data_IF_056031581586
#
_entry.id   IF_056031581586
#
_cell.length_a   1.000
_cell.length_b   1.000
_cell.length_c   1.000
_cell.angle_alpha   90.00
_cell.angle_beta   90.00
_cell.angle_gamma   90.00
#
_symmetry.space_group_name_H-M   'P 1'
#
loop_
_entity.id
_entity.type
_entity.pdbx_description
1 polymer ?
#
# COMPACT_ATOMS: atom_id res chain seq x y z
N UNK A 1 -15.02 16.60 10.39
CA UNK A 1 -14.45 15.28 10.42
C UNK A 1 -13.09 14.83 9.62
N UNK A 2 -12.28 13.81 10.23
CA UNK A 2 -11.33 13.72 9.10
C UNK A 2 -11.32 12.32 8.85
N UNK A 3 -11.07 11.91 8.19
CA UNK A 3 -11.22 10.52 7.12
C UNK A 3 -10.01 10.23 6.06
N UNK A 4 -9.78 8.74 5.32
CA UNK A 4 -8.76 8.92 4.26
C UNK A 4 -9.51 7.81 4.14
N UNK A 5 -9.09 7.99 2.33
CA UNK A 5 -9.33 6.89 1.39
C UNK A 5 -7.58 6.17 0.63
N UNK A 6 -7.84 4.79 1.08
CA UNK A 6 -6.44 3.71 0.76
C UNK A 6 -7.38 2.59 -0.49
N UNK A 7 -6.81 3.62 -2.03
CA UNK A 7 -7.50 2.72 -3.23
C UNK A 7 -5.83 2.35 -3.95
N UNK A 8 -6.57 1.53 -4.81
CA UNK A 8 -5.79 0.60 -5.49
C UNK A 8 -5.74 0.97 -7.45
N UNK A 9 -4.61 1.12 -7.93
CA UNK A 9 -4.78 0.95 -8.98
C UNK A 9 -5.95 0.99 -10.43
N UNK A 10 -6.52 0.65 -9.47
CA UNK A 10 -8.18 0.17 -10.89
C UNK A 10 -9.14 1.51 -10.61
N UNK A 11 -8.59 2.88 -9.03
CA UNK A 11 -9.85 3.51 -8.83
C UNK A 11 -8.68 5.32 -9.16
N UNK A 12 -9.27 5.97 -9.18
CA UNK A 12 -8.59 7.44 -9.60
C UNK A 12 -9.03 7.97 -8.34
N UNK A 13 -8.65 9.48 -8.02
CA UNK A 13 -8.59 10.29 -6.84
C UNK A 13 -10.18 10.94 -7.51
N UNK A 14 -10.29 10.82 -8.45
CA UNK A 14 -11.70 11.52 -9.24
C UNK A 14 -12.65 10.64 -9.41
N UNK A 15 -12.63 9.40 -9.36
CA UNK A 15 -13.85 8.51 -9.08
C UNK A 15 -14.11 8.67 -7.84
N UNK A 16 -13.62 8.38 -7.44
CA UNK A 16 -13.67 8.39 -5.94
C UNK A 16 -14.59 9.47 -5.02
N UNK A 17 -14.36 10.58 -5.33
CA UNK A 17 -14.65 12.05 -5.07
C UNK A 17 -15.83 12.15 -5.40
N UNK A 18 -16.28 11.76 -6.86
CA UNK A 18 -17.00 11.56 -7.26
C UNK A 18 -18.60 10.68 -6.68
N UNK A 19 -17.85 9.42 -6.61
CA UNK A 19 -18.54 8.25 -5.69
C UNK A 19 -18.96 8.98 -4.62
N UNK A 20 -18.37 9.45 -3.53
CA UNK A 20 -18.92 9.99 -2.07
C UNK A 20 -19.13 11.08 -1.77
N UNK A 21 -19.21 11.78 -3.36
CA UNK A 21 -20.35 13.40 -3.16
C UNK A 21 -21.42 12.99 -3.27
N UNK A 22 -21.53 12.30 -4.90
CA UNK A 22 -22.92 11.43 -5.11
C UNK A 22 -23.49 10.84 -3.91
N UNK A 23 -22.99 9.85 -2.70
CA UNK A 23 -23.75 9.28 -2.28
C UNK A 23 -23.84 10.61 -0.77
N UNK A 24 -23.28 11.69 -0.59
CA UNK A 24 -23.28 12.90 0.41
C UNK A 24 -24.81 13.35 -0.33
N UNK A 25 -24.63 13.99 -1.46
CA UNK A 25 -26.03 14.59 -1.71
C UNK A 25 -27.51 13.55 -1.98
N UNK A 26 -27.24 12.54 -2.16
CA UNK A 26 -28.53 11.37 -2.02
C UNK A 26 -29.15 11.73 -0.35
N UNK A 27 -27.87 11.79 0.60
CA UNK A 27 -29.06 12.22 1.90
C UNK A 27 -29.48 13.34 2.03
N UNK A 28 -29.41 14.60 1.51
CA UNK A 28 -29.69 15.96 1.26
C UNK A 28 -28.87 16.71 2.69
N UNK A 29 -27.33 16.46 2.88
CA UNK A 29 -26.57 16.74 4.09
C UNK A 29 -25.88 18.18 3.16
N UNK A 30 -25.87 19.12 4.30
CA UNK A 30 -25.27 20.27 3.89
C UNK A 30 -24.05 20.08 3.76
N UNK A 31 -22.35 19.93 3.43
CA UNK A 31 -21.25 19.88 3.49
C UNK A 31 -20.45 21.21 3.34
N UNK A 32 -19.29 20.85 3.34
CA UNK A 32 -17.34 21.35 3.04
C UNK A 32 -16.86 20.29 2.81
N UNK A 33 -15.86 19.88 2.11
CA UNK A 33 -14.81 18.82 2.09
C UNK A 33 -13.78 19.68 1.09
N UNK A 34 -12.92 19.61 1.81
CA UNK A 34 -11.03 19.80 1.95
C UNK A 34 -10.63 18.13 1.00
N UNK A 35 -10.45 18.51 -0.31
CA UNK A 35 -9.78 17.07 -0.91
C UNK A 35 -8.34 16.93 -0.82
N UNK A 36 -7.37 16.60 0.49
CA UNK A 36 -5.66 16.49 0.27
C UNK A 36 -5.41 15.31 -0.87
N UNK A 37 -4.67 15.06 -1.76
CA UNK A 37 -3.96 13.67 -2.31
C UNK A 37 -2.38 14.04 -1.42
N UNK A 38 -2.99 13.07 -0.75
CA UNK A 38 -1.43 12.23 0.06
C UNK A 38 -0.50 11.45 -0.96
N UNK A 39 -0.84 10.59 -1.77
CA UNK A 39 0.26 10.32 -3.08
C UNK A 39 -0.87 9.35 -3.83
N UNK A 40 -0.55 9.01 -4.76
CA UNK A 40 -1.25 7.85 -6.04
C UNK A 40 -0.57 6.20 -5.87
N UNK A 41 -1.73 5.56 -5.49
CA UNK A 41 -1.07 4.20 -5.82
C UNK A 41 0.07 3.79 -6.48
N UNK A 42 0.56 3.07 -6.28
CA UNK A 42 1.60 2.35 -7.56
C UNK A 42 1.30 0.46 -7.16
N UNK A 43 1.73 0.15 -8.67
CA UNK A 43 2.03 -1.52 -8.53
C UNK A 43 3.09 -1.44 -9.20
N UNK A 44 3.86 -2.80 -8.82
CA UNK A 44 5.35 -3.17 -9.47
C UNK A 44 4.68 -4.09 -10.95
N UNK A 45 4.79 -3.69 -11.97
CA UNK A 45 4.36 -4.49 -12.93
C UNK A 45 5.52 -5.37 -13.94
N UNK A 46 6.30 -5.24 -13.94
CA UNK A 46 7.64 -5.41 -13.96
C UNK A 46 7.65 -6.88 -13.12
N UNK A 47 8.47 -7.64 -13.46
CA UNK A 47 8.55 -8.79 -12.79
C UNK A 47 10.12 -9.53 -12.27
N UNK A 48 11.19 -8.97 -13.01
CA UNK A 48 12.90 -9.45 -12.70
C UNK A 48 12.87 -9.41 -11.35
N UNK A 49 12.65 -8.34 -11.27
CA UNK A 49 13.08 -7.74 -9.14
C UNK A 49 12.43 -8.68 -8.61
N UNK A 50 11.20 -8.72 -8.91
CA UNK A 50 9.98 -9.56 -8.13
C UNK A 50 10.67 -11.44 -8.15
N UNK A 51 10.68 -12.17 -9.16
CA UNK A 51 10.84 -13.17 -9.79
C UNK A 51 12.16 -13.34 -8.91
N UNK A 52 13.00 -12.26 -8.96
CA UNK A 52 14.73 -13.16 -8.20
C UNK A 52 14.35 -12.92 -6.31
N UNK A 53 13.69 -11.96 -5.77
CA UNK A 53 13.03 -12.05 -4.47
C UNK A 53 12.50 -13.46 -4.19
N UNK A 54 11.42 -13.66 -5.15
CA UNK A 54 10.33 -14.68 -4.69
C UNK A 54 11.48 -16.18 -4.36
N UNK A 55 12.33 -15.95 -5.48
CA UNK A 55 13.50 -17.58 -5.84
C UNK A 55 14.38 -17.32 -4.50
N UNK A 56 14.70 -15.86 -4.32
CA UNK A 56 15.69 -15.83 -3.11
C UNK A 56 14.76 -16.10 -1.64
N UNK A 57 13.82 -15.94 -1.77
CA UNK A 57 13.07 -16.05 -0.05
C UNK A 57 13.03 -17.88 -0.26
N UNK A 58 12.38 -18.55 -1.17
CA UNK A 58 12.34 -19.76 -1.11
C UNK A 58 13.15 -20.59 -1.27
N UNK A 59 14.59 -20.06 -1.85
CA UNK A 59 15.41 -21.19 -1.50
C UNK A 59 16.18 -20.86 0.12
N UNK A 60 16.35 -19.87 0.53
CA UNK A 60 16.81 -19.52 2.07
C UNK A 60 15.37 -20.24 2.94
N UNK A 61 14.23 -20.59 2.52
CA UNK A 61 13.24 -20.26 3.98
C UNK A 61 12.26 -22.35 3.39
N UNK A 62 12.54 -22.38 2.19
CA UNK A 62 11.66 -23.52 1.73
C UNK A 62 10.48 -23.51 1.31
N UNK A 63 9.68 -21.62 1.72
CA UNK A 63 8.47 -21.34 1.95
C UNK A 63 8.44 -20.20 0.40
N UNK A 64 7.10 -20.09 -0.48
CA UNK A 64 6.96 -19.23 -1.27
C UNK A 64 5.99 -18.14 -0.56
N UNK A 65 6.73 -16.65 -0.54
CA UNK A 65 6.45 -15.70 0.00
C UNK A 65 4.73 -15.42 -0.66
N UNK A 66 3.85 -14.94 0.28
CA UNK A 66 2.97 -14.06 -0.34
C UNK A 66 2.95 -13.16 -0.92
N UNK A 67 2.73 -12.81 -2.38
CA UNK A 67 2.54 -11.37 -3.24
C UNK A 67 1.65 -11.23 -2.61
N UNK A 68 1.38 -9.57 -2.13
CA UNK A 68 0.42 -8.73 -1.65
C UNK A 68 0.71 -7.52 -1.79
N UNK A 69 -0.33 -6.58 -1.94
CA UNK A 69 -0.35 -4.95 -1.52
C UNK A 69 -1.02 -4.77 -0.56
N UNK A 70 -0.58 -5.53 0.41
CA UNK A 70 -1.19 -4.98 2.14
C UNK A 70 -0.18 -4.43 2.55
N UNK A 71 -0.10 -3.38 3.69
CA UNK A 71 0.71 -2.96 4.15
C UNK A 71 0.17 -1.25 4.67
N UNK A 72 1.89 -0.92 5.19
CA UNK A 72 1.42 0.63 5.65
C UNK A 72 1.36 1.65 3.95
N UNK A 73 1.18 2.74 4.32
CA UNK A 73 2.31 3.54 2.91
C UNK A 73 3.48 3.58 3.52
N UNK A 74 4.15 3.36 2.17
CA UNK A 74 5.97 3.33 1.98
C UNK A 74 5.92 4.88 0.96
N UNK A 75 7.67 4.41 1.53
CA UNK A 75 8.33 5.44 0.56
C UNK A 75 8.80 5.22 -0.80
N UNK A 76 8.28 3.85 -0.67
CA UNK A 76 8.43 3.26 -2.19
C UNK A 76 6.97 3.87 -3.71
N UNK A 77 6.15 4.64 -3.21
CA UNK A 77 5.38 5.44 -3.60
C UNK A 77 6.05 7.07 -4.58
N UNK A 78 7.34 7.36 -3.68
CA UNK A 78 7.88 8.18 -4.55
C UNK A 78 8.84 7.83 -5.59
N UNK A 79 9.47 6.56 -5.53
CA UNK A 79 10.45 5.51 -6.22
C UNK A 79 9.72 5.31 -7.54
N UNK A 80 8.79 4.78 -7.49
CA UNK A 80 7.67 4.53 -8.22
C UNK A 80 7.35 5.27 -9.65
N UNK A 81 7.60 6.46 -9.65
CA UNK A 81 7.39 7.75 -10.23
C UNK A 81 8.85 7.62 -11.54
N UNK A 82 9.46 6.57 -11.01
CA UNK A 82 11.15 6.70 -11.45
C UNK A 82 10.75 5.27 -12.46
N UNK A 83 10.04 4.61 -12.67
CA UNK A 83 9.70 3.43 -13.47
C UNK A 83 11.20 2.64 -13.25
N UNK A 84 10.91 2.55 -12.32
CA UNK A 84 11.67 1.54 -11.34
C UNK A 84 10.91 0.25 -10.63
N UNK A 85 11.35 -0.97 -10.44
CA UNK A 85 10.63 -2.36 -10.06
C UNK A 85 10.83 -1.91 -8.68
N UNK A 86 10.19 -2.13 -7.56
CA UNK A 86 9.82 -1.96 -6.65
C UNK A 86 9.45 -3.33 -5.64
N UNK A 87 10.14 -4.04 -4.82
CA UNK A 87 9.50 -4.91 -4.38
C UNK A 87 9.70 -4.60 -2.43
N UNK A 88 8.54 -4.82 -1.42
CA UNK A 88 8.68 -4.46 -0.13
C UNK A 88 9.07 -5.52 0.25
N UNK A 89 9.86 -5.94 1.03
CA UNK A 89 10.23 -7.10 1.81
C UNK A 89 10.49 -6.32 3.10
N UNK A 90 10.15 -7.67 4.49
CA UNK A 90 10.67 -7.39 5.89
C UNK A 90 9.83 -8.26 6.49
N UNK A 91 10.26 -7.98 8.12
CA UNK A 91 10.58 -9.22 8.90
C UNK A 91 8.60 -9.07 9.23
N UNK A 92 8.35 -10.26 10.20
CA UNK A 92 6.50 -10.20 10.49
C UNK A 92 6.23 -8.88 11.37
N UNK A 93 4.64 -8.18 10.82
CA UNK A 93 4.24 -7.27 11.41
C UNK A 93 3.40 -7.42 12.54
N UNK A 94 3.80 -8.62 13.48
CA UNK A 94 2.96 -8.94 14.59
C UNK A 94 3.30 -7.74 16.29
N UNK A 95 3.90 -7.21 15.92
CA UNK A 95 4.30 -6.02 16.93
C UNK A 95 4.36 -4.14 16.65
N UNK A 96 4.12 -4.61 15.12
CA UNK A 96 3.81 -3.23 14.31
C UNK A 96 3.18 -2.23 15.58
N UNK A 97 3.17 -1.34 15.24
CA UNK A 97 2.97 0.34 16.06
C UNK A 97 2.34 -0.30 17.16
N UNK A 98 3.00 -1.21 18.11
CA UNK A 98 2.39 -1.48 19.57
C UNK A 98 3.69 -0.77 20.15
N UNK A 99 3.42 -1.19 21.97
CA UNK A 99 4.39 -0.52 22.87
C UNK A 99 5.35 -1.45 22.49
N UNK A 100 6.72 -1.46 22.89
CA UNK A 100 7.56 -2.53 22.76
C UNK A 100 7.56 -3.36 21.24
N UNK A 101 7.42 -2.31 20.11
CA UNK A 101 7.76 -3.10 18.79
C UNK A 101 8.91 -3.73 18.66
N UNK A 102 9.17 -4.68 18.37
CA UNK A 102 10.20 -6.01 18.27
C UNK A 102 10.25 -6.88 17.25
N UNK A 103 11.29 -7.38 16.97
CA UNK A 103 11.08 -8.40 15.94
C UNK A 103 12.21 -9.46 16.23
N UNK A 104 11.91 -10.72 16.14
CA UNK A 104 12.61 -12.06 16.39
C UNK A 104 14.33 -11.98 15.80
N UNK A 105 15.18 -11.77 16.38
CA UNK A 105 16.43 -12.37 15.39
C UNK A 105 16.87 -12.85 14.52
N UNK A 106 16.01 -14.12 14.51
CA UNK A 106 16.33 -15.09 13.70
C UNK A 106 15.36 -14.72 12.09
N UNK A 107 14.64 -13.30 12.30
CA UNK A 107 14.31 -13.17 11.09
C UNK A 107 14.88 -12.03 10.04
N UNK A 108 15.78 -11.44 11.05
CA UNK A 108 16.89 -10.69 10.39
C UNK A 108 17.97 -11.33 9.64
#
# INVERSE_FOLDING_TARGET
>A
MLFNFRYSTESSKESLVNEFESILNSFKVEYEIDWKLSGLPYLTTKNKLKDIVVNSIESITGYLPDLNAKGGTSDGRFVAKMDTEIVELGPLNESIHQIDENIKISEL
#
